data_IF_199131905226
#
_entry.id   IF_199131905226
#
_cell.length_a   1.000
_cell.length_b   1.000
_cell.length_c   1.000
_cell.angle_alpha   90.00
_cell.angle_beta   90.00
_cell.angle_gamma   90.00
#
_symmetry.space_group_name_H-M   'P 1'
#
loop_
_entity.id
_entity.type
_entity.pdbx_description
1 polymer ?
#
# COMPACT_ATOMS: atom_id res chain seq x y z
N UNK A 1 1.67 9.81 -6.29
CA UNK A 1 0.64 10.15 -7.78
C UNK A 1 0.66 8.61 -8.04
N UNK A 2 1.74 7.79 -8.46
CA UNK A 2 1.96 6.55 -8.58
C UNK A 2 0.84 5.90 -7.53
N UNK A 3 1.37 5.92 -6.41
CA UNK A 3 1.00 4.63 -4.91
C UNK A 3 -0.54 5.24 -5.19
N UNK A 4 -1.48 6.69 -5.02
CA UNK A 4 -2.74 7.05 -5.05
C UNK A 4 -3.52 5.81 -6.60
N UNK A 5 -2.62 5.70 -7.77
CA UNK A 5 -2.94 5.29 -8.79
C UNK A 5 -3.00 3.41 -8.80
N UNK A 6 -2.10 2.93 -8.26
CA UNK A 6 -2.09 1.46 -7.33
C UNK A 6 -3.36 1.46 -6.47
N UNK A 7 -3.20 2.12 -5.32
CA UNK A 7 -4.17 1.60 -4.68
C UNK A 7 -5.89 2.03 -5.36
N UNK A 8 -6.16 3.22 -5.41
CA UNK A 8 -7.36 3.96 -5.95
C UNK A 8 -8.00 2.86 -7.26
N UNK A 9 -7.13 2.85 -8.26
CA UNK A 9 -8.02 1.80 -9.47
C UNK A 9 -7.48 0.61 -9.31
N UNK A 10 -6.21 0.18 -8.64
CA UNK A 10 -5.90 -1.25 -9.06
C UNK A 10 -6.55 -2.10 -8.39
N UNK A 11 -6.10 -1.79 -6.72
CA UNK A 11 -7.03 -2.53 -5.65
C UNK A 11 -8.62 -2.17 -5.59
N UNK A 12 -8.68 -1.05 -5.67
CA UNK A 12 -10.49 -0.76 -5.52
C UNK A 12 -11.06 -1.38 -6.76
N UNK A 13 -10.19 -1.81 -8.05
CA UNK A 13 -10.77 -2.76 -8.61
C UNK A 13 -11.09 -4.37 -8.37
N UNK A 14 -10.01 -4.85 -7.42
CA UNK A 14 -9.94 -6.26 -7.07
C UNK A 14 -11.36 -6.29 -5.66
N UNK A 15 -11.37 -5.17 -4.98
CA UNK A 15 -11.91 -4.43 -3.78
C UNK A 15 -13.58 -4.68 -4.38
N UNK A 16 -13.90 -3.91 -5.21
CA UNK A 16 -15.02 -3.76 -5.84
C UNK A 16 -15.42 -4.66 -7.19
N UNK A 17 -15.06 -5.55 -7.48
CA UNK A 17 -14.89 -6.42 -8.34
C UNK A 17 -14.57 -8.29 -7.96
N UNK A 18 -15.46 -8.90 -6.97
CA UNK A 18 -15.86 -9.89 -6.42
C UNK A 18 -16.07 -11.10 -7.28
N UNK A 19 -15.92 -11.02 -9.03
CA UNK A 19 -15.84 -11.88 -9.73
C UNK A 19 -14.76 -11.49 -10.97
N UNK A 20 -13.46 -10.85 -10.49
CA UNK A 20 -12.30 -10.62 -10.83
C UNK A 20 -11.81 -11.25 -12.25
N UNK A 21 -11.95 -12.65 -11.39
CA UNK A 21 -11.36 -14.45 -11.79
C UNK A 21 -12.32 -14.57 -12.97
N UNK A 22 -13.39 -14.35 -12.88
CA UNK A 22 -14.65 -15.76 -14.09
C UNK A 22 -14.31 -14.10 -15.37
N UNK A 23 -13.91 -13.18 -14.94
CA UNK A 23 -13.77 -12.28 -16.10
C UNK A 23 -13.68 -12.83 -17.59
N UNK A 24 -13.54 -12.93 -18.86
CA UNK A 24 -13.49 -13.61 -19.68
C UNK A 24 -12.64 -12.26 -21.33
N UNK A 25 -13.05 -11.23 -20.82
CA UNK A 25 -13.49 -9.96 -21.74
C UNK A 25 -11.69 -9.74 -22.28
N UNK A 26 -10.84 -9.82 -21.34
CA UNK A 26 -9.77 -9.24 -21.38
C UNK A 26 -9.56 -8.32 -20.87
N UNK A 27 -10.23 -7.23 -19.61
CA UNK A 27 -9.53 -6.57 -18.92
C UNK A 27 -8.67 -6.69 -18.01
N UNK A 28 -7.50 -5.69 -18.37
CA UNK A 28 -6.18 -5.65 -17.96
C UNK A 28 -6.02 -5.09 -16.81
N UNK A 29 -7.07 -4.29 -16.27
CA UNK A 29 -7.06 -4.51 -14.23
C UNK A 29 -7.63 -5.96 -13.88
N UNK A 30 -8.85 -6.77 -14.06
CA UNK A 30 -8.48 -8.22 -13.80
C UNK A 30 -7.56 -9.86 -14.25
N UNK A 31 -6.59 -8.95 -15.19
CA UNK A 31 -6.11 -10.23 -15.75
C UNK A 31 -4.45 -9.38 -14.84
N UNK A 32 -4.35 -8.56 -14.18
CA UNK A 32 -2.96 -8.07 -13.53
C UNK A 32 -3.60 -8.79 -12.15
N UNK A 33 -4.55 -8.95 -11.83
CA UNK A 33 -5.28 -9.78 -10.51
C UNK A 33 -5.40 -11.12 -10.34
N UNK A 34 -5.37 -11.59 -11.37
CA UNK A 34 -5.49 -13.16 -12.14
C UNK A 34 -4.24 -13.55 -11.93
N UNK A 35 -3.18 -12.91 -12.66
CA UNK A 35 -1.64 -13.04 -13.06
C UNK A 35 -1.46 -13.16 -11.08
N UNK A 36 -1.56 -12.10 -10.22
CA UNK A 36 -0.84 -11.39 -8.94
C UNK A 36 -1.63 -12.43 -8.41
N UNK A 37 -2.88 -13.05 -8.29
CA UNK A 37 -3.42 -14.80 -6.96
C UNK A 37 -2.69 -15.41 -7.81
N UNK A 38 -1.42 -16.01 -8.69
CA UNK A 38 -1.11 -16.89 -8.88
C UNK A 38 0.41 -16.92 -7.93
N UNK A 39 0.65 -15.89 -7.39
CA UNK A 39 1.55 -15.41 -6.74
C UNK A 39 0.96 -15.84 -4.99
N UNK A 40 -0.36 -15.44 -4.99
CA UNK A 40 -0.98 -15.29 -3.42
C UNK A 40 -2.70 -15.40 -3.95
N UNK A 41 -2.62 -16.98 -3.64
CA UNK A 41 -4.04 -17.43 -3.86
C UNK A 41 -5.26 -16.48 -3.18
N UNK A 42 -5.01 -15.93 -2.02
CA UNK A 42 -5.51 -15.08 -1.13
C UNK A 42 -6.82 -13.87 -1.51
N UNK A 43 -6.08 -13.57 -2.95
CA UNK A 43 -6.82 -12.71 -3.78
C UNK A 43 -8.04 -12.85 -4.55
N UNK A 44 -7.87 -14.63 -5.07
CA UNK A 44 -8.68 -15.30 -6.06
C UNK A 44 -10.02 -15.87 -4.80
N UNK A 45 -9.62 -16.21 -3.24
CA UNK A 45 -10.38 -16.52 -2.42
C UNK A 45 -11.05 -15.70 -1.74
N UNK A 46 -10.44 -14.49 -1.87
CA UNK A 46 -11.18 -13.38 -1.26
C UNK A 46 -10.95 -13.26 0.17
N UNK A 47 -9.69 -13.41 1.00
CA UNK A 47 -9.25 -13.57 2.39
C UNK A 47 -10.16 -12.53 2.86
N UNK A 48 -10.30 -12.87 4.27
CA UNK A 48 -11.21 -11.58 4.56
C UNK A 48 -10.17 -10.64 5.35
N UNK A 49 -9.01 -10.40 5.23
CA UNK A 49 -8.25 -9.94 6.01
C UNK A 49 -7.65 -9.07 4.75
N UNK A 50 -7.51 -9.54 3.62
CA UNK A 50 -6.73 -9.10 2.29
C UNK A 50 -7.69 -7.87 1.83
N UNK A 51 -9.22 -8.70 1.37
CA UNK A 51 -9.85 -7.85 0.80
C UNK A 51 -10.16 -6.63 1.62
N UNK A 52 -9.88 -6.72 3.30
CA UNK A 52 -10.41 -5.34 3.56
C UNK A 52 -9.14 -4.14 3.85
N UNK A 53 -8.41 -4.98 3.96
CA UNK A 53 -6.78 -4.17 4.08
C UNK A 53 -6.67 -3.45 2.48
N UNK A 54 -6.78 -3.76 1.60
CA UNK A 54 -7.09 -3.66 0.06
C UNK A 54 -8.05 -2.45 0.34
N UNK A 55 -9.23 -2.92 1.00
CA UNK A 55 -10.18 -1.95 0.74
C UNK A 55 -10.30 -0.73 1.43
N UNK A 56 -8.99 -0.62 2.60
CA UNK A 56 -8.70 0.42 3.43
C UNK A 56 -7.67 1.41 2.13
N UNK A 57 -6.96 0.62 1.86
CA UNK A 57 -5.80 1.20 0.77
C UNK A 57 -6.57 1.97 -0.25
N UNK A 58 -7.16 0.98 -0.46
CA UNK A 58 -8.19 1.59 -1.95
C UNK A 58 -9.03 3.05 -1.74
N UNK A 59 -9.29 3.04 -0.58
CA UNK A 59 -10.95 3.89 -0.72
C UNK A 59 -10.42 5.46 0.47
N UNK A 60 -9.38 4.77 1.05
CA UNK A 60 -8.80 5.61 2.23
C UNK A 60 -7.37 6.30 2.08
N UNK A 61 -6.22 5.65 1.34
CA UNK A 61 -5.22 5.33 1.33
C UNK A 61 -4.82 6.34 -0.06
N UNK A 62 -5.38 5.70 -0.90
CA UNK A 62 -5.69 5.98 -2.64
C UNK A 62 -5.95 7.33 -2.83
N UNK A 63 -6.67 8.22 -2.40
CA UNK A 63 -8.04 9.51 -2.36
C UNK A 63 -6.81 10.36 -1.64
N UNK A 64 -5.75 9.69 -0.69
CA UNK A 64 -5.23 10.83 0.47
C UNK A 64 -3.60 10.82 -0.27
N UNK A 65 -3.56 9.83 -1.14
CA UNK A 65 -1.87 10.31 -1.91
C UNK A 65 -2.43 11.02 -2.95
N UNK A 66 -3.37 11.28 -3.34
CA UNK A 66 -3.57 12.59 -4.64
C UNK A 66 -3.69 13.71 -3.58
N UNK A 67 -4.62 14.28 -2.31
CA UNK A 67 -4.21 15.19 -1.62
C UNK A 67 -3.13 15.22 -1.02
N UNK A 68 -1.96 14.36 -0.85
CA UNK A 68 -0.13 14.91 -0.71
C UNK A 68 -0.27 14.99 -1.99
N UNK A 69 -0.13 14.71 -3.16
CA UNK A 69 0.55 15.26 -4.20
C UNK A 69 0.66 16.66 -4.47
N UNK A 70 -1.29 17.22 -4.15
CA UNK A 70 -1.55 18.46 -3.85
C UNK A 70 -0.62 19.37 -2.54
N UNK A 71 -0.91 18.99 -1.53
CA UNK A 71 0.34 19.33 -0.70
C UNK A 71 1.78 19.26 -0.84
N UNK A 72 2.21 18.57 -1.67
CA UNK A 72 3.48 19.10 -1.85
C UNK A 72 3.56 20.08 -3.13
N UNK A 73 2.63 20.53 -4.46
CA UNK A 73 2.65 20.92 -5.54
C UNK A 73 2.28 22.46 -4.97
N UNK A 74 1.51 22.86 -3.80
CA UNK A 74 1.30 23.91 -3.16
C UNK A 74 2.25 24.36 -1.77
N UNK A 75 2.83 23.45 -1.07
CA UNK A 75 3.48 23.33 -0.15
C UNK A 75 2.67 23.86 1.05
N UNK A 76 1.82 22.94 1.05
CA UNK A 76 1.03 22.94 2.76
C UNK A 76 1.94 22.07 3.08
N UNK A 77 1.30 22.92 4.92
CA UNK A 77 1.94 22.41 5.82
C UNK A 77 1.79 20.65 6.55
N UNK A 78 0.30 20.85 6.35
CA UNK A 78 0.18 19.37 6.39
C UNK A 78 0.42 18.09 5.47
N UNK A 79 1.08 18.22 4.25
CA UNK A 79 1.81 16.94 3.69
C UNK A 79 2.20 15.98 4.23
N UNK A 80 3.51 16.99 5.18
CA UNK A 80 3.95 15.73 6.09
C UNK A 80 3.36 14.75 6.93
N UNK A 81 2.41 15.35 7.84
CA UNK A 81 1.87 15.12 8.31
C UNK A 81 0.73 13.63 7.85
N UNK A 82 0.02 13.83 6.64
CA UNK A 82 -0.52 13.05 5.72
C UNK A 82 0.17 12.50 5.15
N UNK A 83 1.88 12.50 4.81
CA UNK A 83 2.18 11.51 4.54
C UNK A 83 3.19 10.21 4.89
N UNK A 84 3.19 10.86 6.31
CA UNK A 84 3.30 10.31 7.19
C UNK A 84 2.51 8.97 7.61
N UNK A 85 1.28 9.49 8.21
CA UNK A 85 0.24 8.90 8.16
C UNK A 85 -0.14 7.47 6.99
N UNK A 86 -0.13 8.21 5.80
CA UNK A 86 -0.13 6.87 4.90
C UNK A 86 0.84 6.10 4.43
N UNK A 87 2.26 6.42 4.46
CA UNK A 87 3.04 5.32 4.56
C UNK A 87 3.26 5.07 6.01
N UNK A 88 3.01 5.02 7.39
CA UNK A 88 2.63 4.07 8.48
C UNK A 88 1.58 2.96 8.20
N UNK A 89 0.61 3.70 7.73
CA UNK A 89 -0.48 2.73 7.01
C UNK A 89 -0.09 1.55 6.12
N UNK A 90 0.25 2.03 5.04
CA UNK A 90 1.12 0.86 4.19
C UNK A 90 2.11 -0.12 4.43
N UNK A 91 2.73 0.60 5.48
CA UNK A 91 3.79 -0.45 5.85
C UNK A 91 3.01 -1.49 7.22
N UNK A 92 2.22 -0.59 7.42
CA UNK A 92 1.39 -1.71 8.61
C UNK A 92 0.76 -2.99 7.73
N UNK A 93 -0.18 -2.03 6.95
CA UNK A 93 -0.76 -3.40 6.30
C UNK A 93 0.28 -4.17 5.57
N UNK A 94 1.32 -3.90 4.80
CA UNK A 94 2.37 -5.09 4.67
C UNK A 94 2.76 -5.94 5.39
N UNK A 95 3.35 -5.58 6.56
CA UNK A 95 3.46 -6.34 7.89
C UNK A 95 2.13 -7.37 8.27
N UNK A 96 1.07 -6.62 8.67
CA UNK A 96 0.33 -7.78 8.38
C UNK A 96 0.05 -8.70 7.20
N UNK A 97 -0.20 -8.23 6.15
CA UNK A 97 -0.28 -9.42 4.97
C UNK A 97 0.73 -10.19 4.60
N UNK A 98 2.25 -10.02 5.46
CA UNK A 98 2.93 -11.41 5.21
C UNK A 98 2.61 -11.74 6.97
N UNK A 99 2.81 -11.33 7.97
CA UNK A 99 1.98 -12.36 9.23
C UNK A 99 0.93 -13.26 9.18
N UNK A 100 -0.02 -12.67 8.34
CA UNK A 100 -1.20 -13.52 8.36
C UNK A 100 -0.99 -14.63 6.96
N UNK A 101 0.09 -14.24 6.21
CA UNK A 101 0.58 -15.82 5.48
C UNK A 101 1.59 -16.73 5.74
N UNK A 102 2.07 -16.19 7.06
CA UNK A 102 3.67 -16.63 7.40
C UNK A 102 2.72 -17.66 8.83
N UNK A 103 1.67 -17.10 9.30
CA UNK A 103 0.80 -17.76 10.62
C UNK A 103 -0.23 -19.08 9.80
N UNK A 104 -0.88 -18.73 8.81
CA UNK A 104 -1.78 -19.88 8.11
C UNK A 104 -0.75 -20.58 7.72
N UNK A 105 0.84 -20.74 7.02
CA UNK A 105 1.61 -21.61 6.13
C UNK A 105 1.69 -20.69 4.79
N UNK A 106 3.03 -20.18 4.35
CA UNK A 106 3.25 -19.54 3.21
C UNK A 106 2.97 -20.72 1.77
N UNK A 107 3.68 -21.48 2.55
CA UNK A 107 3.11 -22.84 0.81
C UNK A 107 1.44 -23.17 0.77
N UNK A 108 0.38 -22.47 1.70
CA UNK A 108 -0.67 -22.93 1.28
C UNK A 108 -1.39 -21.89 0.40
N UNK A 109 -0.51 -20.71 -0.12
CA UNK A 109 -1.04 -19.21 -0.87
C UNK A 109 -0.02 -19.61 -1.80
N UNK A 110 0.99 -19.36 -0.95
CA UNK A 110 2.18 -18.97 -2.59
C UNK A 110 2.48 -20.07 -3.19
N UNK A 111 3.12 -19.76 -4.58
CA UNK A 111 3.74 -21.06 -4.87
C UNK A 111 5.08 -20.57 -4.99
N UNK A 112 5.81 -21.99 -5.20
CA UNK A 112 7.14 -21.89 -4.76
C UNK A 112 8.28 -21.26 -5.82
N UNK A 113 7.71 -21.02 -7.19
CA UNK A 113 8.42 -20.70 -8.58
C UNK A 113 9.05 -19.54 -8.42
N UNK A 114 10.13 -19.11 -8.67
CA UNK A 114 10.82 -18.05 -8.52
C UNK A 114 9.97 -16.67 -9.16
N UNK A 115 9.61 -16.62 -10.10
CA UNK A 115 9.00 -15.40 -10.65
C UNK A 115 7.42 -15.18 -9.69
N UNK A 116 6.90 -16.37 -9.08
CA UNK A 116 5.83 -15.64 -8.64
C UNK A 116 5.98 -15.47 -6.70
N UNK A 117 6.80 -16.51 -6.33
CA UNK A 117 7.17 -16.22 -4.83
C UNK A 117 8.86 -15.15 -4.86
N UNK A 118 8.95 -15.10 -5.23
CA UNK A 118 10.52 -13.88 -5.49
C UNK A 118 10.14 -12.73 -5.92
N UNK A 119 9.55 -12.89 -7.10
CA UNK A 119 9.39 -11.54 -7.74
C UNK A 119 8.16 -10.78 -7.45
N UNK A 120 7.15 -11.89 -7.18
CA UNK A 120 5.62 -10.88 -7.07
C UNK A 120 5.80 -10.77 -5.75
N UNK A 121 5.32 -12.21 -4.78
CA UNK A 121 5.29 -11.93 -3.20
C UNK A 121 6.03 -11.19 -2.49
N UNK A 122 7.38 -11.52 -2.53
CA UNK A 122 8.42 -11.28 -2.01
C UNK A 122 9.18 -9.53 -2.76
N UNK A 123 8.99 -9.67 -4.23
CA UNK A 123 9.98 -8.02 -4.80
C UNK A 123 9.04 -7.17 -5.14
N UNK A 124 7.46 -7.19 -5.22
CA UNK A 124 6.54 -6.50 -5.33
C UNK A 124 6.18 -5.88 -4.05
N UNK A 125 5.87 -6.63 -3.11
CA UNK A 125 5.34 -5.75 -1.65
C UNK A 125 6.55 -5.64 -0.69
N UNK A 126 8.07 -5.75 -1.10
CA UNK A 126 9.18 -5.05 -0.53
C UNK A 126 9.15 -3.39 -0.88
N UNK A 127 8.59 -3.27 -2.22
CA UNK A 127 8.14 -1.72 -2.71
C UNK A 127 7.39 -0.97 -1.77
N UNK A 128 6.34 -1.34 -0.85
CA UNK A 128 5.36 -1.08 0.50
C UNK A 128 5.86 -1.34 1.56
N UNK A 129 7.65 -1.78 1.46
CA UNK A 129 7.88 -1.78 3.10
C UNK A 129 9.14 -0.83 2.70
N UNK A 130 9.89 -0.50 2.00
CA UNK A 130 11.09 0.31 1.36
C UNK A 130 10.96 1.59 1.81
N UNK A 131 10.04 2.17 0.07
CA UNK A 131 9.51 3.13 0.06
C UNK A 131 8.71 3.81 1.54
N UNK A 132 7.56 3.71 1.91
CA UNK A 132 7.18 3.85 3.05
C UNK A 132 8.48 4.14 4.58
N UNK A 133 9.06 3.72 4.79
CA UNK A 133 10.23 3.69 5.63
C UNK A 133 10.70 4.79 4.83
N UNK A 134 11.36 5.20 4.34
CA UNK A 134 12.08 6.08 3.40
C UNK A 134 11.38 7.66 3.55
N UNK A 135 9.58 7.60 3.06
CA UNK A 135 8.72 8.71 3.53
C UNK A 135 8.47 8.92 4.89
N UNK A 136 8.61 8.16 5.72
CA UNK A 136 8.53 8.42 7.00
C UNK A 136 9.48 8.90 8.12
N UNK A 137 10.28 8.73 7.49
CA UNK A 137 12.16 9.21 8.40
C UNK A 137 12.22 10.38 7.35
N UNK A 138 11.79 10.82 5.83
CA UNK A 138 11.68 11.72 5.61
C UNK A 138 10.66 12.86 6.07
N UNK A 139 9.61 12.50 6.32
CA UNK A 139 8.97 13.29 6.97
C UNK A 139 8.94 13.43 8.47
N UNK A 140 9.51 12.57 9.49
CA UNK A 140 9.82 12.80 11.19
C UNK A 140 10.75 13.99 10.82
N UNK A 141 11.83 14.12 9.82
CA UNK A 141 12.77 14.59 10.30
C UNK A 141 12.49 16.16 9.75
N UNK A 142 11.43 16.28 9.27
CA UNK A 142 10.59 17.94 8.86
C UNK A 142 9.54 18.14 9.67
N UNK A 143 9.18 17.27 10.54
CA UNK A 143 8.07 17.47 11.09
C UNK A 143 9.23 17.95 12.58
N UNK A 144 9.87 17.73 13.18
CA UNK A 144 10.71 17.02 14.41
C UNK A 144 11.24 18.42 14.37
N UNK A 145 11.85 18.73 13.41
CA UNK A 145 12.87 19.85 12.84
C UNK A 145 12.04 21.84 13.04
N UNK A 146 10.77 21.52 12.47
CA UNK A 146 9.80 22.37 12.44
C UNK A 146 9.44 22.78 13.97
N UNK A 147 8.93 21.53 14.90
CA UNK A 147 8.71 21.44 16.20
C UNK A 147 9.97 22.48 17.37
N UNK A 148 11.15 21.71 16.73
CA UNK A 148 12.20 22.19 17.25
C UNK A 148 12.64 24.18 17.37
N UNK A 149 12.06 24.09 16.14
CA UNK A 149 12.19 25.49 16.26
C UNK A 149 11.46 26.47 16.58
N UNK A 150 10.34 26.03 16.44
CA UNK A 150 8.83 26.52 17.12
C UNK A 150 9.61 26.94 19.27
N UNK A 151 10.01 26.03 19.52
CA UNK A 151 10.64 25.97 20.72
C UNK A 151 11.50 27.04 20.98
N UNK A 152 12.57 27.36 19.93
CA UNK A 152 13.43 28.28 20.60
C UNK A 152 12.75 30.08 20.33
N UNK A 153 11.60 29.88 19.71
CA UNK A 153 10.93 31.64 19.66
C UNK A 153 10.22 31.75 21.15
N UNK A 154 10.20 30.88 21.79
CA UNK A 154 9.14 30.96 22.82
C UNK A 154 10.26 31.41 24.60
N UNK A 155 11.73 31.17 24.02
CA UNK A 155 12.61 31.37 25.10
C UNK A 155 13.46 32.61 25.57
N UNK A 156 12.72 34.23 24.63
CA UNK A 156 13.00 35.29 24.94
C UNK A 156 11.58 35.80 26.38
#
# INVERSE_FOLDING_TARGET
MVTGIIHFVIEGTVVANSNFYKDTTGNILNEIWKEYAKADSRYATRDAFIVQMEGVTAFIWGPICFAIVYGILYRKAWRFTAMLLVSLGQLYGDVLYYLTCFHIGVEKHTRPEPLYFWGYFVGANAIWIIVPITCIIYCARHVNAAVAATGKVKSH
#
